data_IF_359386951800
#
_entry.id   IF_359386951800
#
_cell.length_a   1.000
_cell.length_b   1.000
_cell.length_c   1.000
_cell.angle_alpha   90.00
_cell.angle_beta   90.00
_cell.angle_gamma   90.00
#
_symmetry.space_group_name_H-M   'P 1'
#
loop_
_entity.id
_entity.type
_entity.pdbx_description
1 polymer ?
#
# COMPACT_ATOMS: atom_id res chain seq x y z
N UNK A 1 -14.27 -6.49 11.56
CA UNK A 1 -12.60 -5.61 11.64
C UNK A 1 -12.12 -6.10 10.39
N UNK A 2 -11.57 -5.73 9.09
CA UNK A 2 -10.78 -5.98 8.59
C UNK A 2 -9.44 -6.92 8.45
N UNK A 3 -9.30 -7.82 8.25
CA UNK A 3 -7.56 -7.82 8.68
C UNK A 3 -6.72 -7.54 7.16
N UNK A 4 -5.52 -6.72 8.00
CA UNK A 4 -4.40 -6.35 7.07
C UNK A 4 -3.73 -7.72 6.45
N UNK A 5 -3.55 -8.13 5.47
CA UNK A 5 -1.96 -8.97 5.05
C UNK A 5 -1.53 -8.51 4.27
N UNK A 6 -0.04 -8.55 4.28
CA UNK A 6 1.25 -7.77 3.43
C UNK A 6 1.32 -8.92 1.88
N UNK A 7 1.45 -8.13 0.99
CA UNK A 7 1.67 -8.92 -0.53
C UNK A 7 3.60 -9.86 -0.15
N UNK A 8 3.28 -10.81 -0.32
CA UNK A 8 4.74 -11.29 -0.28
C UNK A 8 5.32 -11.70 -1.86
N UNK A 9 6.37 -11.22 -2.51
CA UNK A 9 7.35 -11.43 -3.55
C UNK A 9 7.47 -12.91 -3.63
N UNK A 10 7.53 -13.85 -5.06
CA UNK A 10 7.54 -15.15 -5.28
C UNK A 10 8.50 -15.63 -4.48
N UNK A 11 9.97 -14.59 -3.95
CA UNK A 11 11.05 -15.12 -2.95
C UNK A 11 10.97 -14.45 -1.68
N UNK A 12 9.76 -14.07 -1.35
CA UNK A 12 9.18 -14.20 0.13
C UNK A 12 9.62 -12.57 0.51
N UNK A 13 9.43 -11.66 -0.54
CA UNK A 13 10.20 -10.08 0.42
C UNK A 13 8.56 -9.65 0.02
N UNK A 14 8.28 -8.67 1.10
CA UNK A 14 7.68 -7.67 1.99
C UNK A 14 7.61 -5.99 1.12
N UNK A 15 7.47 -5.69 -0.22
CA UNK A 15 7.89 -4.89 -0.27
C UNK A 15 7.43 -3.44 0.07
N UNK A 16 6.44 -3.55 0.87
CA UNK A 16 5.63 -2.32 1.69
C UNK A 16 6.70 -2.19 2.53
N UNK A 17 7.14 -3.47 3.80
CA UNK A 17 8.07 -3.68 4.97
C UNK A 17 9.11 -2.97 4.63
N UNK A 18 9.62 -3.72 3.72
CA UNK A 18 10.93 -2.87 3.18
C UNK A 18 10.88 -1.55 3.12
N UNK A 19 10.09 -1.07 2.40
CA UNK A 19 10.00 0.40 2.40
C UNK A 19 10.11 1.11 3.57
N UNK A 20 8.99 1.08 3.84
CA UNK A 20 8.90 1.43 5.11
C UNK A 20 9.84 1.12 6.32
N UNK A 21 10.91 0.32 6.02
CA UNK A 21 12.03 0.26 7.20
C UNK A 21 13.00 1.37 6.95
N UNK A 22 13.17 1.46 5.52
CA UNK A 22 14.03 2.00 4.80
C UNK A 22 14.01 3.45 4.69
N UNK A 23 12.43 4.03 5.05
CA UNK A 23 11.64 5.00 4.91
C UNK A 23 12.43 6.38 6.04
N UNK A 24 13.07 7.57 5.78
CA UNK A 24 13.81 8.44 6.64
C UNK A 24 12.54 9.53 7.50
N UNK A 25 11.66 9.46 6.59
CA UNK A 25 11.05 10.82 7.11
C UNK A 25 9.84 9.86 8.38
N UNK A 26 10.32 10.34 9.74
CA UNK A 26 10.02 10.09 10.92
C UNK A 26 8.43 10.06 10.75
N UNK A 27 8.12 11.29 10.68
CA UNK A 27 6.93 11.81 10.43
C UNK A 27 5.86 11.09 9.33
N UNK A 28 6.13 10.93 8.16
CA UNK A 28 5.60 10.16 7.41
C UNK A 28 5.29 8.51 7.82
N UNK A 29 6.46 8.11 8.29
CA UNK A 29 6.40 7.05 9.16
C UNK A 29 5.40 6.36 10.18
N UNK A 30 5.43 7.64 10.91
CA UNK A 30 4.29 7.21 11.80
C UNK A 30 2.97 8.14 11.55
N UNK A 31 2.22 8.55 10.23
CA UNK A 31 1.01 9.10 9.55
C UNK A 31 1.00 7.61 8.84
N UNK A 32 1.76 6.73 8.37
CA UNK A 32 1.62 5.83 7.00
C UNK A 32 0.90 4.73 8.62
N UNK A 33 1.68 4.04 9.25
CA UNK A 33 1.53 3.31 9.99
C UNK A 33 -0.19 3.32 10.89
N UNK A 34 -0.51 4.35 11.29
CA UNK A 34 -1.28 5.10 11.92
C UNK A 34 -2.66 5.17 11.07
N UNK A 35 -2.56 5.45 9.98
CA UNK A 35 -3.44 5.03 8.46
C UNK A 35 -3.77 3.52 8.04
N UNK A 36 -2.70 2.58 8.37
CA UNK A 36 -3.20 1.38 7.72
C UNK A 36 -3.56 0.60 9.19
N UNK A 37 -3.04 1.19 10.11
CA UNK A 37 -3.80 0.69 11.30
C UNK A 37 -5.77 1.05 11.56
N UNK A 38 -6.02 2.32 10.90
CA UNK A 38 -7.24 2.36 11.25
C UNK A 38 -7.59 2.13 9.57
N UNK A 39 -7.26 1.36 8.55
CA UNK A 39 -8.14 0.88 7.49
C UNK A 39 -8.78 -0.66 8.55
N UNK A 40 -7.92 -1.44 8.74
CA UNK A 40 -8.68 -2.50 9.94
C UNK A 40 -10.28 -2.64 10.41
N UNK A 41 -10.31 -1.01 11.28
CA UNK A 41 -11.41 -0.68 11.60
C UNK A 41 -12.28 0.09 10.04
N UNK A 42 -11.61 -0.02 9.28
CA UNK A 42 -12.89 0.74 8.23
C UNK A 42 -12.66 2.41 7.61
N UNK A 43 -11.56 2.51 8.60
CA UNK A 43 -11.48 4.21 8.30
C UNK A 43 -9.91 4.28 7.61
N UNK A 44 -10.49 4.19 6.39
CA UNK A 44 -9.47 4.98 4.87
C UNK A 44 -9.51 6.22 4.81
N UNK A 45 -9.88 7.12 5.39
CA UNK A 45 -9.58 8.60 5.01
C UNK A 45 -9.47 8.81 3.49
N UNK A 46 -7.94 9.87 3.49
CA UNK A 46 -7.97 10.20 1.74
C UNK A 46 -7.26 9.01 1.29
N UNK A 47 -8.22 7.87 0.51
CA UNK A 47 -7.69 7.16 -0.55
C UNK A 47 -9.00 7.06 -1.96
N UNK A 48 -8.38 6.71 -2.65
CA UNK A 48 -9.18 6.86 -4.32
C UNK A 48 -8.57 5.07 -4.73
N UNK A 49 -10.03 4.57 -6.00
CA UNK A 49 -9.99 3.62 -6.43
C UNK A 49 -8.53 4.00 -7.84
N UNK A 50 -7.63 3.25 -7.96
CA UNK A 50 -6.22 3.08 -9.27
C UNK A 50 -7.55 2.52 -10.63
N UNK A 51 -6.61 1.54 -11.17
CA UNK A 51 -6.99 0.65 -11.83
C UNK A 51 -7.04 -0.68 -11.77
N UNK A 52 -6.93 -1.65 -12.40
CA UNK A 52 -7.35 -3.05 -11.93
C UNK A 52 -7.55 -3.68 -10.67
N UNK A 53 -8.57 -3.04 -9.87
CA UNK A 53 -8.58 -3.56 -8.44
C UNK A 53 -7.47 -3.29 -7.58
N UNK A 54 -6.79 -2.38 -7.64
CA UNK A 54 -5.62 -1.56 -6.85
C UNK A 54 -6.47 -0.13 -6.66
N UNK A 55 -5.96 0.38 -5.10
CA UNK A 55 -6.24 1.11 -4.61
C UNK A 55 -4.85 2.18 -4.24
N UNK A 56 -5.42 3.00 -3.62
CA UNK A 56 -4.07 3.97 -3.15
C UNK A 56 -4.81 4.94 -2.14
N UNK A 57 -3.91 4.63 -0.54
CA UNK A 57 -4.02 5.59 0.81
C UNK A 57 -2.74 6.36 0.10
N UNK A 58 -3.38 7.67 0.22
CA UNK A 58 -3.09 9.07 -0.10
C UNK A 58 -2.07 9.76 1.28
N UNK A 59 -1.30 9.67 1.20
CA UNK A 59 0.08 10.50 2.83
C UNK A 59 0.19 11.58 1.84
N UNK A 60 0.04 13.15 2.76
CA UNK A 60 0.47 14.07 2.53
C UNK A 60 0.98 14.75 3.37
N UNK A 61 2.11 14.34 3.24
CA UNK A 61 3.38 14.42 4.36
C UNK A 61 4.73 14.28 2.86
N UNK A 62 5.70 15.33 2.79
CA UNK A 62 7.00 15.20 2.44
C UNK A 62 6.85 15.13 0.65
N UNK A 63 7.59 14.10 0.16
CA UNK A 63 7.33 13.76 -1.05
C UNK A 63 6.18 13.02 -1.28
N UNK A 64 4.82 12.56 -0.57
CA UNK A 64 3.59 12.88 -0.94
C UNK A 64 3.91 10.88 -1.18
N UNK A 65 3.44 10.47 -0.03
CA UNK A 65 3.75 8.81 0.18
C UNK A 65 2.50 8.63 -0.53
N UNK A 66 2.60 6.91 -0.69
CA UNK A 66 1.45 6.21 -1.20
C UNK A 66 1.89 4.91 -0.88
N UNK A 67 0.29 4.08 -0.26
CA UNK A 67 0.24 2.81 0.16
C UNK A 67 -0.57 2.14 -0.86
N UNK A 68 -0.41 1.36 -1.68
CA UNK A 68 -1.03 0.86 -2.64
C UNK A 68 -1.53 -0.41 -1.89
N UNK A 69 -2.89 -0.90 -2.44
CA UNK A 69 -3.53 -1.74 -2.07
C UNK A 69 -4.72 -2.59 -2.55
N UNK A 70 -5.23 -3.63 -2.21
CA UNK A 70 -6.31 -4.07 -2.44
C UNK A 70 -7.39 -4.53 -1.76
N UNK A 71 -8.58 -4.57 -2.19
CA UNK A 71 -9.95 -5.43 -0.84
C UNK A 71 -10.25 -6.38 -1.36
N UNK A 72 -9.81 -7.94 -0.82
CA UNK A 72 -10.12 -9.06 -1.64
C UNK A 72 -10.99 -9.25 -0.73
N UNK A 73 -12.18 -10.32 -0.50
CA UNK A 73 -13.12 -11.03 0.23
C UNK A 73 -13.33 -10.49 1.78
N UNK A 74 -13.32 -9.20 1.79
CA UNK A 74 -12.96 -8.48 2.83
C UNK A 74 -11.84 -8.27 3.42
N UNK A 75 -10.59 -8.45 3.20
CA UNK A 75 -9.39 -8.10 3.89
C UNK A 75 -8.54 -7.24 3.03
N UNK A 76 -7.76 -6.33 3.28
CA UNK A 76 -6.56 -5.29 2.88
C UNK A 76 -5.49 -5.90 2.36
N UNK A 77 -4.95 -5.83 1.36
CA UNK A 77 -3.94 -6.60 0.71
C UNK A 77 -3.34 -5.73 0.82
N UNK A 78 -2.04 -5.05 1.29
CA UNK A 78 -0.45 -4.28 1.47
C UNK A 78 -0.26 -4.98 0.29
N UNK A 79 0.24 -3.58 -1.16
CA UNK A 79 0.83 -4.41 -1.99
C UNK A 79 2.56 -3.83 -2.29
N UNK A 80 2.07 -2.45 -2.26
CA UNK A 80 3.20 -1.95 -2.14
C UNK A 80 3.40 -0.39 -1.63
N UNK A 81 4.82 0.35 -1.12
CA UNK A 81 4.59 1.78 -0.63
C UNK A 81 5.55 2.32 -1.25
N UNK A 82 5.30 3.47 -2.09
CA UNK A 82 6.13 4.38 -2.84
C UNK A 82 6.12 5.89 -2.09
N UNK A 83 7.14 6.25 -2.54
CA UNK A 83 7.00 7.93 -2.23
C UNK A 83 7.51 9.07 -3.36
N UNK A 84 6.73 8.93 -4.73
CA UNK A 84 7.50 9.74 -5.59
C UNK A 84 6.15 9.86 -6.27
N UNK A 85 5.44 10.96 -6.49
CA UNK A 85 4.45 11.54 -7.33
C UNK A 85 4.69 11.45 -8.72
N UNK A 86 6.16 11.54 -9.16
CA UNK A 86 6.29 11.38 -10.67
C UNK A 86 6.61 10.06 -11.12
N UNK A 87 6.30 9.18 -10.31
CA UNK A 87 6.13 7.93 -10.50
C UNK A 87 5.13 6.88 -10.22
N UNK A 88 4.10 7.42 -9.75
CA UNK A 88 3.23 7.10 -9.30
C UNK A 88 2.01 6.63 -10.88
N UNK A 89 2.38 6.40 -12.42
CA UNK A 89 1.50 5.49 -12.79
C UNK A 89 2.58 4.29 -12.82
N UNK A 90 3.86 4.16 -12.91
CA UNK A 90 4.62 3.41 -12.27
C UNK A 90 4.40 2.64 -11.68
N UNK A 91 4.24 2.77 -10.66
CA UNK A 91 4.31 2.25 -8.79
C UNK A 91 2.61 1.73 -9.09
N UNK A 92 1.72 2.04 -9.75
CA UNK A 92 0.24 1.78 -10.01
C UNK A 92 0.50 0.19 -10.88
N UNK A 93 1.27 0.67 -11.68
CA UNK A 93 1.34 -0.75 -12.75
C UNK A 93 2.27 -1.90 -11.92
N UNK A 94 3.41 -1.69 -11.22
CA UNK A 94 3.86 -2.33 -10.32
C UNK A 94 2.90 -3.45 -9.03
N UNK A 95 1.90 -2.08 -8.39
CA UNK A 95 0.82 -2.73 -7.64
C UNK A 95 -0.24 -3.61 -8.21
N UNK A 96 -0.33 -3.51 -9.60
CA UNK A 96 -1.56 -4.27 -10.41
C UNK A 96 -0.47 -5.54 -10.58
N UNK A 97 1.15 -5.77 -10.73
CA UNK A 97 1.69 -6.89 -10.70
C UNK A 97 1.32 -7.85 -9.99
N UNK A 98 1.75 -7.17 -8.44
CA UNK A 98 1.79 -7.55 -7.47
C UNK A 98 0.60 -8.51 -6.61
N UNK A 99 -0.53 -7.46 -7.09
CA UNK A 99 -2.34 -8.09 -7.02
C UNK A 99 -2.27 -9.14 -8.19
N UNK A 100 -1.63 -9.18 -9.27
CA UNK A 100 -1.79 -10.12 -10.20
C UNK A 100 -0.88 -11.78 -9.86
N UNK A 101 0.13 -11.27 -8.79
CA UNK A 101 0.41 -12.35 -8.64
C UNK A 101 0.27 -12.86 -7.46
N UNK A 102 -0.71 -12.11 -6.81
CA UNK A 102 -1.67 -12.76 -5.62
C UNK A 102 -2.51 -13.69 -5.46
N UNK A 103 -3.37 -12.89 -6.61
CA UNK A 103 -4.51 -13.90 -6.94
C UNK A 103 -4.25 -14.84 -7.91
N UNK A 104 -3.00 -15.51 -8.11
CA UNK A 104 -2.52 -16.45 -8.54
C UNK A 104 -2.23 -17.67 -7.95
N UNK A 105 -2.01 -17.45 -6.56
CA UNK A 105 -1.29 -18.52 -5.56
C UNK A 105 -2.96 -18.63 -4.57
#
# INVERSE_FOLDING_TARGET
>A
MKTIKHYLTPDGKDLYAEYFKKLRDSIAKAKIASRVNRMASGNFGDHKPCREGVWELRIDQGAGYRVYYSLISGEIILLLLAGDKRTQDADIDEAIRCLNDYLKR
#
